data_IF_347649062289
#
_entry.id   IF_347649062289
#
_cell.length_a   1.000
_cell.length_b   1.000
_cell.length_c   1.000
_cell.angle_alpha   90.00
_cell.angle_beta   90.00
_cell.angle_gamma   90.00
#
_symmetry.space_group_name_H-M   'P 1'
#
loop_
_entity.id
_entity.type
_entity.pdbx_description
1 polymer ?
#
# COMPACT_ATOMS: atom_id res chain seq x y z
N UNK A 1 -17.57 8.81 -8.63
CA UNK A 1 -17.19 9.44 -7.41
C UNK A 1 -16.97 11.25 -7.85
N UNK A 2 -17.01 11.89 -6.84
CA UNK A 2 -17.20 13.27 -6.92
C UNK A 2 -15.68 13.54 -7.34
N UNK A 3 -15.24 14.56 -8.05
CA UNK A 3 -13.98 15.51 -8.06
C UNK A 3 -13.47 16.62 -7.52
N UNK A 4 -12.57 16.23 -6.21
CA UNK A 4 -12.69 17.83 -5.69
C UNK A 4 -11.45 18.91 -6.51
N UNK A 5 -11.73 19.94 -6.70
CA UNK A 5 -10.25 20.56 -6.66
C UNK A 5 -9.41 20.66 -6.14
N UNK A 6 -8.15 20.88 -6.05
CA UNK A 6 -7.16 21.29 -4.90
C UNK A 6 -6.21 22.59 -5.71
N UNK A 7 -5.68 23.20 -4.77
CA UNK A 7 -4.88 23.72 -5.62
C UNK A 7 -3.40 23.11 -5.12
N UNK A 8 -2.44 23.19 -5.90
CA UNK A 8 -1.44 22.78 -5.23
C UNK A 8 -0.16 23.59 -6.32
N UNK A 9 0.99 23.93 -5.53
CA UNK A 9 2.72 24.37 -6.04
C UNK A 9 3.24 23.03 -6.38
N UNK A 10 4.07 23.19 -7.29
CA UNK A 10 4.78 22.02 -7.31
C UNK A 10 5.95 23.03 -8.71
N UNK A 11 6.93 22.07 -8.80
CA UNK A 11 8.30 22.93 -9.08
C UNK A 11 8.38 23.06 -10.61
N UNK A 12 8.80 24.04 -11.61
CA UNK A 12 8.12 24.24 -12.97
C UNK A 12 8.84 22.90 -14.05
N UNK A 13 9.83 22.76 -13.25
CA UNK A 13 10.91 21.86 -14.23
C UNK A 13 9.91 20.13 -13.95
N UNK A 14 8.85 20.30 -13.04
CA UNK A 14 8.39 19.08 -13.65
C UNK A 14 6.79 19.23 -14.08
N UNK A 15 6.27 20.53 -13.92
CA UNK A 15 5.26 20.87 -15.06
C UNK A 15 5.84 20.80 -16.11
N UNK A 16 6.60 20.93 -16.87
CA UNK A 16 7.50 21.29 -18.11
C UNK A 16 7.76 19.48 -18.74
N UNK A 17 8.25 18.53 -17.41
CA UNK A 17 8.26 17.61 -18.13
C UNK A 17 6.58 17.16 -18.29
N UNK A 18 5.40 17.05 -17.64
CA UNK A 18 4.15 16.77 -17.85
C UNK A 18 3.96 17.53 -18.98
N UNK A 19 3.91 18.43 -19.30
CA UNK A 19 3.38 18.98 -20.21
C UNK A 19 4.19 18.07 -21.54
N UNK A 20 5.49 17.71 -21.84
CA UNK A 20 6.04 17.09 -22.43
C UNK A 20 5.06 15.86 -22.23
N UNK A 21 4.50 15.19 -21.42
CA UNK A 21 3.95 13.97 -21.86
C UNK A 21 2.23 14.00 -21.94
N UNK A 22 2.03 15.43 -22.02
CA UNK A 22 0.68 15.65 -22.12
C UNK A 22 0.89 16.08 -23.97
N UNK A 23 1.38 16.54 -24.67
CA UNK A 23 1.56 17.08 -25.71
C UNK A 23 2.40 15.75 -26.96
N UNK A 24 2.95 14.92 -26.02
CA UNK A 24 2.64 13.20 -26.54
C UNK A 24 1.70 12.76 -26.49
N UNK A 25 1.07 13.07 -26.34
CA UNK A 25 -0.85 12.47 -25.75
C UNK A 25 -0.56 10.99 -25.23
N UNK A 26 0.31 10.79 -24.54
CA UNK A 26 0.20 10.07 -23.45
C UNK A 26 -1.05 10.18 -22.23
N UNK A 27 -0.90 11.53 -21.75
CA UNK A 27 -2.26 11.60 -21.25
C UNK A 27 -2.93 13.19 -21.79
N UNK A 28 -4.54 12.47 -21.42
CA UNK A 28 -5.30 13.89 -22.08
C UNK A 28 -5.14 14.95 -21.61
N UNK A 29 -4.56 15.20 -19.99
CA UNK A 29 -4.11 16.64 -19.72
C UNK A 29 -3.30 16.51 -18.51
N UNK A 30 -2.88 17.52 -17.79
CA UNK A 30 -2.31 17.24 -16.57
C UNK A 30 -3.12 16.33 -15.39
N UNK A 31 -4.26 16.82 -15.31
CA UNK A 31 -5.20 16.77 -14.55
C UNK A 31 -5.26 14.84 -14.19
N UNK A 32 -5.14 14.21 -15.35
CA UNK A 32 -5.47 12.85 -15.07
C UNK A 32 -4.27 12.40 -15.07
N UNK A 33 -2.76 12.74 -15.51
CA UNK A 33 -1.03 12.39 -15.38
C UNK A 33 -1.02 12.78 -13.91
N UNK A 34 -1.44 13.55 -12.76
CA UNK A 34 -1.39 13.79 -11.87
C UNK A 34 -2.58 13.02 -11.11
N UNK A 35 -3.40 12.71 -11.29
CA UNK A 35 -3.96 11.65 -10.34
C UNK A 35 -4.24 10.45 -10.74
N UNK A 36 -3.46 9.62 -11.71
CA UNK A 36 -3.32 8.37 -11.97
C UNK A 36 -1.52 8.27 -10.97
N UNK A 37 -0.51 9.19 -11.29
CA UNK A 37 0.60 9.47 -10.41
C UNK A 37 0.32 9.59 -8.87
N UNK A 38 -0.77 9.53 -8.02
CA UNK A 38 -1.51 10.07 -6.85
C UNK A 38 -1.85 8.39 -6.58
N UNK A 39 -2.80 7.89 -7.36
CA UNK A 39 -3.30 6.87 -7.17
C UNK A 39 -2.40 5.81 -7.09
N UNK A 40 -0.96 5.61 -8.56
CA UNK A 40 -0.77 4.79 -8.46
C UNK A 40 0.91 4.62 -7.26
N UNK A 41 1.25 6.38 -6.22
CA UNK A 41 1.60 6.08 -5.65
C UNK A 41 1.21 5.77 -4.09
N UNK A 42 -0.35 5.83 -4.18
CA UNK A 42 -0.86 5.14 -3.03
C UNK A 42 -1.02 3.97 -3.07
N UNK A 43 -1.21 3.68 -4.12
CA UNK A 43 -1.20 1.94 -4.26
C UNK A 43 0.20 1.23 -4.03
N UNK A 44 1.33 1.57 -4.28
CA UNK A 44 2.27 1.38 -3.97
C UNK A 44 3.33 1.60 -2.00
N UNK A 45 2.64 2.78 -1.74
CA UNK A 45 2.45 2.59 0.04
C UNK A 45 1.55 1.64 0.44
N UNK A 46 0.41 1.77 0.06
CA UNK A 46 -0.54 0.61 0.69
C UNK A 46 -0.01 -0.79 0.88
N UNK A 47 0.62 -1.39 -0.81
CA UNK A 47 1.17 -2.63 -0.30
C UNK A 47 2.06 -2.95 0.62
N UNK A 48 3.38 -1.72 0.46
CA UNK A 48 4.21 -1.74 1.67
C UNK A 48 3.86 -1.81 3.43
N UNK A 49 2.70 -1.79 3.63
CA UNK A 49 1.55 -1.36 4.90
C UNK A 49 1.52 -2.19 5.59
N UNK A 50 1.17 -3.57 4.83
CA UNK A 50 1.19 -5.15 5.46
C UNK A 50 2.11 -5.52 5.95
N UNK A 51 3.58 -5.33 5.03
CA UNK A 51 4.80 -5.60 5.54
C UNK A 51 5.29 -4.88 6.71
N UNK A 52 5.00 -3.53 6.34
CA UNK A 52 5.57 -2.83 8.07
C UNK A 52 4.41 -3.51 9.14
N UNK A 53 3.40 -3.47 9.00
CA UNK A 53 2.91 -4.14 9.85
C UNK A 53 3.08 -5.63 10.68
N UNK A 54 3.41 -6.16 9.71
CA UNK A 54 3.77 -7.98 9.91
C UNK A 54 5.14 -7.56 10.67
N UNK A 55 6.03 -6.64 10.37
CA UNK A 55 6.89 -6.33 10.73
C UNK A 55 7.15 -6.41 12.20
N UNK A 56 5.92 -5.76 13.37
CA UNK A 56 5.86 -5.56 14.57
C UNK A 56 5.40 -6.63 14.88
N UNK A 57 5.30 -7.21 14.29
CA UNK A 57 4.78 -8.77 15.21
C UNK A 57 5.85 -9.77 15.89
N UNK A 58 5.59 -10.16 17.41
CA UNK A 58 6.85 -10.99 17.41
C UNK A 58 6.75 -12.46 17.09
N UNK A 59 7.29 -13.10 16.06
CA UNK A 59 7.14 -14.06 15.79
C UNK A 59 6.63 -15.55 17.25
N UNK A 60 7.62 -15.04 18.41
CA UNK A 60 7.98 -16.34 19.11
C UNK A 60 6.55 -15.41 20.40
N UNK A 61 5.86 -14.76 20.21
CA UNK A 61 4.87 -14.95 21.27
C UNK A 61 3.64 -14.74 20.28
N UNK A 62 3.50 -14.64 19.26
CA UNK A 62 2.24 -15.25 18.37
C UNK A 62 2.21 -16.51 18.29
N UNK A 63 3.25 -17.02 18.08
CA UNK A 63 3.28 -18.94 17.94
C UNK A 63 3.00 -19.42 19.67
N UNK A 64 3.35 -19.34 20.79
CA UNK A 64 2.70 -19.25 21.86
C UNK A 64 1.63 -18.76 21.91
N UNK A 65 0.96 -17.94 21.62
CA UNK A 65 -0.41 -17.62 21.56
C UNK A 65 -1.07 -18.34 20.66
N UNK A 66 -0.85 -18.61 19.71
CA UNK A 66 -1.28 -19.83 18.84
C UNK A 66 -1.71 -21.15 19.42
N UNK A 67 -0.31 -22.01 19.93
CA UNK A 67 -0.56 -22.61 20.61
C UNK A 67 -0.81 -23.34 22.29
N UNK A 68 -1.68 -22.05 22.50
CA UNK A 68 -2.20 -22.07 23.85
C UNK A 68 -3.36 -22.75 23.58
N UNK A 69 -3.61 -24.08 24.45
CA UNK A 69 -4.04 -25.22 24.32
C UNK A 69 -3.96 -26.64 23.98
N UNK A 70 -2.85 -26.92 23.07
CA UNK A 70 -2.22 -27.60 22.02
C UNK A 70 -1.65 -28.52 23.06
N UNK A 71 -1.12 -28.44 23.91
CA UNK A 71 -0.58 -29.28 25.11
C UNK A 71 -1.53 -29.93 25.58
N UNK A 72 -2.51 -29.05 26.15
CA UNK A 72 -3.96 -30.00 26.79
C UNK A 72 -4.38 -30.90 26.05
N UNK A 73 -4.73 -30.11 24.70
CA UNK A 73 -5.42 -31.46 23.79
C UNK A 73 -4.10 -32.91 23.16
N UNK A 74 -3.10 -32.04 23.42
CA UNK A 74 -2.30 -33.51 22.56
C UNK A 74 -1.90 -34.46 23.78
N UNK A 75 -2.28 -33.95 25.58
CA UNK A 75 -2.53 -35.11 26.39
C UNK A 75 -3.81 -35.87 26.15
N UNK A 76 -5.29 -35.68 25.27
CA UNK A 76 -6.20 -36.41 24.96
C UNK A 76 -6.41 -36.82 24.35
N UNK A 77 -5.38 -36.79 23.17
CA UNK A 77 -5.37 -37.10 21.50
C UNK A 77 -4.70 -39.41 22.17
N UNK A 78 -5.84 -39.83 21.83
CA UNK A 78 -5.28 -41.20 21.49
C UNK A 78 -4.20 -41.66 20.97
N UNK A 79 -3.05 -42.34 21.14
CA UNK A 79 -1.54 -42.72 20.33
C UNK A 79 -2.24 -43.80 19.20
N UNK A 80 -1.99 -43.74 18.34
CA UNK A 80 -2.85 -44.25 16.72
C UNK A 80 -1.58 -45.47 16.96
#
# INVERSE_FOLDING_TARGET
>A
MGKTKIAITLDEQYIDQLDTFVSKHIFQNRSQAIQEAVKEKLARIKRTRLAKECAKLDSTFEKAMADEGLPEDLSQWPEY
#
